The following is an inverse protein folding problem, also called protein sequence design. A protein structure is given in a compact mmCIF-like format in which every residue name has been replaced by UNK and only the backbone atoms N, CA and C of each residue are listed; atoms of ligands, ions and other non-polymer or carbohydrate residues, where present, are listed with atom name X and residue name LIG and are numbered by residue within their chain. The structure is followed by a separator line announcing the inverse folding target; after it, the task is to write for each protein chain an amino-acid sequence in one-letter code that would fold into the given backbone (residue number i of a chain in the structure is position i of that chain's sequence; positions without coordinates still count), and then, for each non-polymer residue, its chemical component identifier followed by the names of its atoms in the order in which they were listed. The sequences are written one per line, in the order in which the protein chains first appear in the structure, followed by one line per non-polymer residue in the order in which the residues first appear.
data_IF_798252856678
#
_entry.id   IF_798252856678
#
_cell.length_a   1.000
_cell.length_b   1.000
_cell.length_c   1.000
_cell.angle_alpha   90.00
_cell.angle_beta   90.00
_cell.angle_gamma   90.00
#
_symmetry.space_group_name_H-M   'P 1'
#
loop_
_entity.id
_entity.type
_entity.pdbx_description
1 polymer ?
#
# COMPACT_ATOMS: atom_id res chain seq x y z
N UNK A 1 -4.11 -22.98 -5.40
CA UNK A 1 -3.59 -22.30 -7.11
C UNK A 1 -2.36 -21.48 -6.67
N UNK A 2 -0.96 -21.18 -7.43
CA UNK A 2 0.26 -20.95 -7.35
C UNK A 2 -0.37 -19.36 -7.14
N UNK A 3 -0.23 -18.59 -6.29
CA UNK A 3 0.06 -17.33 -6.22
C UNK A 3 -0.08 -16.30 -7.84
N UNK A 4 1.32 -16.67 -8.35
CA UNK A 4 1.48 -15.99 -9.51
C UNK A 4 0.38 -15.76 -10.41
N UNK A 5 -0.35 -16.87 -10.72
CA UNK A 5 -1.43 -17.11 -11.49
C UNK A 5 -2.50 -16.16 -11.61
N UNK A 6 -3.11 -16.28 -10.34
CA UNK A 6 -3.73 -15.58 -9.78
C UNK A 6 -3.53 -14.11 -9.71
N UNK A 7 -2.20 -13.73 -9.70
CA UNK A 7 -1.80 -12.28 -9.33
C UNK A 7 -1.90 -11.63 -11.34
N UNK A 8 -1.77 -12.72 -11.81
CA UNK A 8 -2.06 -12.46 -13.60
C UNK A 8 -3.16 -12.34 -13.92
N UNK A 9 -4.05 -13.39 -13.33
CA UNK A 9 -5.72 -13.00 -13.84
C UNK A 9 -6.54 -12.09 -12.96
N UNK A 10 -5.86 -11.44 -11.42
CA UNK A 10 -6.19 -10.30 -10.97
C UNK A 10 -5.52 -9.11 -12.00
N UNK A 11 -4.44 -8.94 -12.51
CA UNK A 11 -3.89 -7.86 -13.50
C UNK A 11 -4.94 -8.03 -14.77
N UNK A 12 -5.18 -9.13 -15.24
CA UNK A 12 -5.65 -8.94 -16.59
C UNK A 12 -7.16 -8.46 -16.68
N UNK A 13 -7.71 -8.73 -15.66
CA UNK A 13 -9.08 -8.14 -15.19
C UNK A 13 -8.98 -6.99 -14.74
N UNK A 14 -8.40 -6.52 -14.65
CA UNK A 14 -8.21 -4.98 -14.45
C UNK A 14 -7.56 -4.30 -15.39
N UNK A 15 -6.66 -4.85 -16.56
CA UNK A 15 -6.45 -3.97 -17.91
C UNK A 15 -7.44 -3.96 -18.29
N UNK A 16 -8.50 -4.59 -18.70
CA UNK A 16 -9.68 -4.31 -19.37
C UNK A 16 -10.70 -3.53 -18.88
N UNK A 17 -9.96 -3.36 -17.51
CA UNK A 17 -11.08 -1.86 -17.74
C UNK A 17 -10.96 -0.75 -17.15
N UNK A 18 -9.03 -0.71 -17.01
CA UNK A 18 -8.59 0.49 -16.21
C UNK A 18 -6.74 0.96 -16.86
N UNK A 19 -6.46 -0.48 -17.64
CA UNK A 19 -4.89 -0.56 -17.78
C UNK A 19 -3.68 -0.03 -16.53
N UNK A 20 -4.32 -1.25 -15.75
CA UNK A 20 -3.62 -1.06 -14.18
C UNK A 20 -1.72 -1.07 -14.68
N UNK A 21 -1.04 -0.72 -14.10
CA UNK A 21 0.52 -1.15 -13.69
C UNK A 21 0.39 -1.74 -12.73
N UNK A 22 1.42 -3.10 -12.85
CA UNK A 22 1.89 -3.82 -11.72
C UNK A 22 3.05 -4.85 -12.51
N UNK A 23 3.49 -5.67 -11.48
CA UNK A 23 4.24 -6.40 -11.06
C UNK A 23 4.60 -7.44 -12.23
N UNK A 24 5.76 -7.55 -13.33
CA UNK A 24 5.65 -8.05 -14.80
C UNK A 24 6.43 -9.45 -14.28
N UNK A 25 5.73 -10.73 -13.16
CA UNK A 25 6.41 -11.89 -13.05
C UNK A 25 6.88 -12.57 -14.19
N UNK A 26 6.26 -12.30 -15.57
CA UNK A 26 6.22 -13.06 -16.93
C UNK A 26 7.70 -12.68 -17.02
N UNK A 27 7.98 -11.41 -17.04
CA UNK A 27 9.35 -10.52 -17.40
C UNK A 27 10.28 -11.35 -16.45
N UNK A 28 10.02 -10.55 -15.59
CA UNK A 28 10.95 -10.79 -14.44
C UNK A 28 11.34 -12.29 -14.21
N UNK A 29 10.54 -13.57 -14.25
CA UNK A 29 11.23 -14.44 -14.09
C UNK A 29 11.67 -15.03 -15.45
N UNK A 30 11.74 -14.75 -16.41
CA UNK A 30 12.54 -14.91 -17.74
C UNK A 30 13.73 -14.39 -17.18
N UNK A 31 14.05 -13.12 -16.57
CA UNK A 31 15.44 -12.93 -16.42
C UNK A 31 15.95 -13.92 -15.55
N UNK A 32 15.69 -14.05 -14.26
CA UNK A 32 15.57 -15.00 -13.27
C UNK A 32 15.80 -16.42 -14.12
N UNK A 33 15.58 -17.19 -15.13
CA UNK A 33 15.42 -18.25 -15.61
C UNK A 33 16.66 -18.47 -16.71
N UNK A 34 16.66 -16.99 -17.31
CA UNK A 34 18.36 -17.06 -17.96
C UNK A 34 19.55 -16.79 -17.47
N UNK A 35 19.67 -17.45 -15.34
CA UNK A 35 20.41 -17.44 -14.73
C UNK A 35 21.08 -18.73 -14.85
N UNK A 36 22.18 -18.74 -15.59
CA UNK A 36 23.15 -20.19 -16.16
C UNK A 36 23.21 -21.00 -14.52
N UNK A 37 22.08 -22.01 -13.90
CA UNK A 37 22.43 -22.76 -12.86
C UNK A 37 22.57 -23.88 -13.39
N UNK A 38 22.26 -24.57 -14.19
CA UNK A 38 22.32 -25.62 -14.88
C UNK A 38 22.79 -26.50 -16.13
N UNK A 39 23.95 -25.90 -16.64
CA UNK A 39 24.49 -26.91 -17.50
C UNK A 39 26.08 -26.65 -16.72
N UNK A 40 26.37 -27.36 -16.39
CA UNK A 40 27.95 -28.22 -15.96
C UNK A 40 27.99 -29.07 -15.33
N UNK A 41 27.85 -30.48 -15.42
CA UNK A 41 28.30 -31.67 -15.37
C UNK A 41 29.82 -31.73 -15.50
N UNK A 42 30.66 -30.97 -14.87
CA UNK A 42 31.93 -31.37 -15.20
C UNK A 42 32.96 -30.62 -14.01
N UNK A 43 34.02 -31.29 -13.31
CA UNK A 43 34.21 -30.94 -11.89
C UNK A 43 34.76 -29.01 -11.78
N UNK A 44 34.57 -28.89 -10.72
CA UNK A 44 34.83 -27.46 -9.96
C UNK A 44 35.35 -26.42 -10.35
N UNK A 45 33.81 -25.49 -10.18
CA UNK A 45 34.09 -24.42 -9.53
C UNK A 45 32.63 -23.86 -9.41
N UNK A 46 31.83 -24.29 -8.47
CA UNK A 46 30.41 -24.63 -8.27
C UNK A 46 30.00 -23.32 -7.07
N UNK A 47 28.97 -22.49 -7.90
CA UNK A 47 27.66 -21.57 -7.68
C UNK A 47 27.61 -20.06 -7.69
N UNK A 48 26.55 -20.22 -8.62
CA UNK A 48 26.84 -18.57 -8.81
C UNK A 48 26.67 -17.74 -7.56
N UNK A 49 28.05 -16.82 -7.90
CA UNK A 49 28.57 -15.44 -7.09
C UNK A 49 27.34 -15.22 -6.46
N UNK A 50 27.22 -14.87 -4.62
CA UNK A 50 25.86 -14.21 -4.02
C UNK A 50 25.66 -13.03 -4.50
N UNK A 51 26.82 -12.34 -5.22
CA UNK A 51 26.61 -10.95 -5.95
C UNK A 51 26.36 -11.42 -7.50
N UNK A 52 25.56 -11.44 -8.11
CA UNK A 52 24.94 -11.98 -9.50
C UNK A 52 25.05 -10.81 -10.72
N UNK A 53 25.77 -9.82 -10.90
CA UNK A 53 26.28 -8.25 -11.26
C UNK A 53 24.93 -8.39 -12.83
N UNK A 54 25.01 -9.45 -13.38
CA UNK A 54 24.19 -10.01 -15.00
C UNK A 54 22.87 -9.42 -14.39
N UNK A 55 22.17 -10.37 -13.77
CA UNK A 55 20.99 -10.58 -12.83
C UNK A 55 20.19 -9.17 -11.74
N UNK A 56 21.91 -8.63 -11.55
CA UNK A 56 21.60 -7.43 -10.51
C UNK A 56 21.33 -5.97 -11.39
N UNK A 57 22.32 -6.47 -12.55
CA UNK A 57 22.07 -4.91 -13.45
C UNK A 57 20.68 -4.97 -14.25
N UNK A 58 20.18 -6.12 -14.29
CA UNK A 58 18.88 -6.11 -15.15
C UNK A 58 17.46 -6.78 -14.53
N UNK A 59 17.38 -6.98 -13.35
CA UNK A 59 16.16 -7.20 -12.62
C UNK A 59 16.47 -6.47 -11.57
N UNK A 60 16.92 -6.00 -11.00
CA UNK A 60 16.47 -4.75 -9.71
C UNK A 60 16.24 -3.38 -10.62
N UNK A 61 16.87 -2.85 -12.01
CA UNK A 61 16.07 -1.58 -12.72
C UNK A 61 14.94 -2.12 -13.03
N UNK A 62 14.62 -3.30 -13.46
CA UNK A 62 13.23 -3.59 -13.82
C UNK A 62 12.73 -4.09 -12.93
N UNK A 63 12.79 -4.08 -11.91
CA UNK A 63 11.35 -4.37 -10.45
C UNK A 63 11.36 -3.01 -10.02
N UNK A 64 12.45 -1.94 -10.25
CA UNK A 64 12.59 -0.99 -9.63
C UNK A 64 11.23 0.21 -10.38
N UNK A 65 11.68 0.16 -11.93
CA UNK A 65 10.72 0.64 -12.37
C UNK A 65 9.15 0.71 -12.54
N UNK A 66 8.83 -0.99 -12.49
CA UNK A 66 7.66 -1.53 -12.09
C UNK A 66 7.06 -1.13 -11.03
N UNK A 67 7.70 -0.89 -9.83
CA UNK A 67 7.17 -0.34 -8.37
C UNK A 67 7.21 1.13 -8.79
N UNK A 68 7.33 2.02 -9.61
CA UNK A 68 7.43 3.71 -9.80
C UNK A 68 6.23 3.73 -10.28
N UNK A 69 5.99 3.04 -11.84
CA UNK A 69 4.41 2.73 -12.21
C UNK A 69 3.36 1.96 -11.13
N UNK A 70 3.69 1.29 -10.71
CA UNK A 70 2.75 0.78 -9.41
C UNK A 70 2.34 1.92 -8.49
N UNK A 71 3.47 2.39 -7.68
CA UNK A 71 3.19 3.38 -6.73
C UNK A 71 2.72 5.48 -7.54
N UNK A 72 3.24 5.20 -8.35
CA UNK A 72 2.67 6.40 -9.22
C UNK A 72 0.73 6.49 -9.51
N UNK A 73 1.00 5.51 -10.17
CA UNK A 73 -0.50 5.28 -10.94
C UNK A 73 -1.60 5.17 -9.38
N UNK A 74 -1.25 4.48 -8.48
CA UNK A 74 -1.62 4.53 -7.29
C UNK A 74 -1.72 6.13 -6.34
N UNK A 75 -1.00 6.75 -6.17
CA UNK A 75 -0.83 7.87 -5.55
C UNK A 75 -2.04 8.79 -6.14
N UNK A 76 -1.86 8.88 -7.36
CA UNK A 76 -2.49 9.78 -8.26
C UNK A 76 -4.03 9.41 -8.32
N UNK A 77 -4.20 8.06 -8.44
CA UNK A 77 -6.15 7.59 -7.79
C UNK A 77 -6.45 7.74 -6.67
N UNK A 78 -5.55 7.48 -6.26
CA UNK A 78 -5.94 7.94 -4.34
C UNK A 78 -6.16 9.29 -4.19
N UNK A 79 -5.30 10.30 -4.90
CA UNK A 79 -5.19 11.84 -4.78
C UNK A 79 -7.05 11.86 -5.27
N UNK A 80 -7.01 11.91 -6.81
CA UNK A 80 -8.69 12.15 -6.97
C UNK A 80 -9.33 11.29 -6.37
N UNK A 81 -9.49 10.25 -6.04
CA UNK A 81 -10.81 10.19 -5.00
C UNK A 81 -10.72 10.42 -3.87
N UNK A 82 -10.02 11.17 -3.11
CA UNK A 82 -9.79 12.08 -1.97
C UNK A 82 -10.23 13.43 -2.12
N UNK A 83 -9.92 13.85 -3.69
CA UNK A 83 -10.60 15.38 -3.81
C UNK A 83 -11.56 15.53 -3.84
N UNK A 84 -12.42 14.58 -4.82
CA UNK A 84 -13.67 14.25 -5.48
C UNK A 84 -14.24 13.82 -4.07
N UNK A 85 -14.22 13.31 -3.24
CA UNK A 85 -14.61 12.95 -1.81
C UNK A 85 -14.61 14.37 -1.00
N UNK A 86 -14.09 14.85 -0.94
CA UNK A 86 -13.76 16.54 -0.05
C UNK A 86 -15.03 17.23 -0.78
N UNK A 87 -14.65 17.36 -2.44
CA UNK A 87 -15.45 18.08 -3.11
C UNK A 87 -17.18 17.52 -2.66
N UNK A 88 -16.98 16.34 -2.70
CA UNK A 88 -18.42 15.64 -1.97
C UNK A 88 -19.30 16.21 -0.81
N UNK A 89 -18.48 16.06 0.36
CA UNK A 89 -18.45 16.50 1.14
C UNK A 89 -18.66 18.22 1.54
N UNK A 90 -17.85 19.17 0.18
CA UNK A 90 -18.20 20.66 0.46
C UNK A 90 -19.69 20.32 -0.21
N UNK A 91 -20.12 19.94 -1.02
CA UNK A 91 -21.26 19.81 -1.90
C UNK A 91 -22.44 19.11 -0.67
N UNK A 92 -21.97 18.04 0.37
CA UNK A 92 -22.95 17.97 0.87
C UNK A 92 -23.45 18.57 1.83
N UNK A 93 -22.33 19.72 2.40
CA UNK A 93 -23.01 20.75 3.22
C UNK A 93 -23.99 22.08 2.32
N UNK A 94 -22.87 22.36 1.50
CA UNK A 94 -24.22 23.09 0.77
C UNK A 94 -25.77 22.55 0.64
N UNK A 95 -25.72 21.34 -0.51
CA UNK A 95 -27.03 20.50 -0.66
C UNK A 95 -27.87 20.21 1.06
N UNK A 96 -27.18 19.97 1.90
CA UNK A 96 -27.60 19.84 3.26
C UNK A 96 -28.27 21.44 3.10
N UNK A 97 -28.16 22.34 3.17
CA UNK A 97 -29.04 23.82 2.85
C UNK A 97 -30.48 23.79 1.63
N UNK A 98 -30.27 23.17 0.58
CA UNK A 98 -30.68 22.43 -0.04
C UNK A 98 -31.78 21.56 -0.49
N UNK A 99 -31.76 20.64 0.57
CA UNK A 99 -32.85 19.30 0.62
C UNK A 99 -32.87 18.65 -0.83
N UNK A 100 -31.77 18.12 -1.43
CA UNK A 100 -31.93 17.42 -2.24
C UNK A 100 -31.29 15.72 -2.11
N UNK A 101 -32.15 14.48 -1.96
CA UNK A 101 -31.72 13.88 -2.08
C UNK A 101 -31.67 12.56 -3.04
N UNK A 102 -30.91 12.64 -4.20
CA UNK A 102 -30.33 11.90 -5.17
C UNK A 102 -29.24 11.59 -5.09
N UNK A 103 -28.35 11.31 -3.70
CA UNK A 103 -26.76 11.20 -3.41
C UNK A 103 -26.64 10.01 -2.82
N UNK A 104 -27.35 9.20 -2.79
CA UNK A 104 -26.57 7.56 -2.48
C UNK A 104 -25.60 7.16 -3.19
N UNK A 105 -25.98 6.36 -4.13
CA UNK A 105 -25.28 5.89 -5.60
C UNK A 105 -24.02 6.47 -5.65
N UNK A 106 -23.61 7.85 -5.59
CA UNK A 106 -22.04 8.11 -6.05
C UNK A 106 -21.57 7.81 -5.23
N UNK A 107 -22.04 7.89 -3.61
CA UNK A 107 -21.03 8.06 -2.53
C UNK A 107 -20.73 6.58 -2.13
N UNK A 108 -21.64 5.19 -2.81
CA UNK A 108 -21.15 3.83 -2.47
C UNK A 108 -19.93 3.49 -3.42
N UNK A 109 -20.29 4.08 -4.84
CA UNK A 109 -19.44 3.83 -5.63
C UNK A 109 -18.04 4.45 -5.18
N UNK A 110 -17.82 5.36 -4.76
CA UNK A 110 -16.54 6.32 -4.31
C UNK A 110 -15.82 5.59 -3.05
N UNK A 111 -16.52 4.70 -2.15
CA UNK A 111 -16.34 3.55 -1.43
C UNK A 111 -15.53 2.63 -1.79
N UNK A 112 -16.02 2.37 -2.96
CA UNK A 112 -15.52 0.48 -3.29
C UNK A 112 -14.69 1.26 -4.11
N UNK A 113 -14.82 2.56 -5.00
CA UNK A 113 -13.37 2.66 -5.61
C UNK A 113 -11.63 2.82 -4.42
N UNK A 114 -12.48 2.93 -3.30
CA UNK A 114 -11.29 3.24 -2.31
C UNK A 114 -10.77 1.79 -1.98
N UNK A 115 -11.71 0.96 -2.11
CA UNK A 115 -11.34 -0.31 -0.94
C UNK A 115 -10.73 -0.96 -2.49
N UNK A 116 -10.50 -0.78 -3.87
CA UNK A 116 -10.34 -1.70 -4.72
C UNK A 116 -8.87 -1.13 -4.74
N UNK A 117 -8.71 0.59 -4.70
CA UNK A 117 -7.31 1.32 -4.51
C UNK A 117 -6.41 0.47 -3.56
N UNK A 118 -7.44 0.40 -1.92
CA UNK A 118 -6.02 -0.50 -1.35
C UNK A 118 -5.66 -1.93 -1.13
N UNK A 119 -6.40 -2.33 -2.13
CA UNK A 119 -6.94 -3.78 -2.15
C UNK A 119 -5.56 -3.65 -3.49
N UNK A 120 -5.83 -3.02 -4.71
CA UNK A 120 -4.49 -2.99 -5.35
C UNK A 120 -2.77 -2.81 -4.78
N UNK A 121 -2.93 -1.93 -3.22
CA UNK A 121 -1.62 -1.51 -3.10
C UNK A 121 -1.28 -3.18 -2.30
N UNK A 122 -2.24 -3.75 -1.56
CA UNK A 122 -1.66 -4.51 -0.54
C UNK A 122 -1.12 -6.19 -1.74
N UNK A 123 -2.22 -6.14 -2.64
CA UNK A 123 -1.81 -7.25 -3.66
C UNK A 123 0.02 -7.41 -4.39
N UNK A 124 0.15 -5.70 -4.50
CA UNK A 124 1.42 -5.10 -5.34
C UNK A 124 2.21 -5.72 -4.66
N UNK A 125 2.15 -4.89 -3.43
CA UNK A 125 3.36 -5.26 -1.70
C UNK A 125 3.62 -6.81 -1.84
N UNK A 126 2.37 -7.56 -1.75
CA UNK A 126 2.82 -9.37 -1.85
C UNK A 126 3.33 -9.35 -2.86
N UNK A 127 3.00 -9.36 -4.53
CA UNK A 127 3.73 -9.80 -5.35
C UNK A 127 5.72 -9.27 -5.34
N UNK A 128 5.67 -8.03 -5.24
CA UNK A 128 7.26 -7.71 -5.10
C UNK A 128 7.80 -8.36 -3.94
N UNK A 129 7.21 -8.59 -2.82
CA UNK A 129 7.55 -9.54 -2.01
C UNK A 129 8.32 -10.90 -2.31
N UNK A 130 7.25 -11.54 -2.82
CA UNK A 130 7.39 -12.80 -3.66
C UNK A 130 7.84 -13.09 -4.64
N UNK A 131 8.63 -11.93 -5.50
CA UNK A 131 9.40 -11.92 -6.53
C UNK A 131 10.57 -11.57 -6.26
N UNK A 132 11.01 -10.55 -4.98
CA UNK A 132 12.42 -10.70 -4.47
C UNK A 132 12.74 -11.79 -3.38
N UNK A 133 11.65 -12.42 -2.78
CA UNK A 133 12.13 -14.16 -2.27
C UNK A 133 12.89 -14.83 -3.08
N UNK A 134 11.58 -14.70 -4.41
CA UNK A 134 12.41 -16.00 -5.50
C UNK A 134 13.77 -15.31 -5.95
N UNK A 135 14.13 -14.16 -6.02
CA UNK A 135 15.48 -13.52 -6.45
C UNK A 135 16.67 -14.55 -5.98
N UNK A 136 16.41 -13.94 -4.52
CA UNK A 136 16.94 -14.57 -3.21
C UNK A 136 16.87 -15.95 -3.07
N UNK A 137 16.51 -16.73 -3.09
CA UNK A 137 15.94 -18.19 -3.22
C UNK A 137 17.08 -18.80 -4.54
N UNK A 138 16.95 -18.22 -5.67
CA UNK A 138 17.38 -18.72 -7.30
C UNK A 138 19.17 -18.24 -6.98
N UNK A 139 19.35 -16.79 -6.20
CA UNK A 139 20.53 -17.12 -6.11
C UNK A 139 21.66 -17.12 -4.68
N UNK A 140 20.67 -17.87 -3.55
CA UNK A 140 21.36 -17.77 -2.18
C UNK A 140 22.13 -16.75 -1.64
N UNK A 141 21.21 -15.87 -1.96
CA UNK A 141 21.51 -14.49 -1.56
C UNK A 141 20.62 -13.59 -0.56
N UNK A 142 21.20 -12.43 -0.18
CA UNK A 142 19.68 -11.92 0.76
C UNK A 142 20.10 -10.25 -0.62
N UNK A 143 20.09 -9.93 -1.13
CA UNK A 143 20.31 -9.00 -2.54
C UNK A 143 18.98 -8.58 -2.47
N UNK A 144 17.97 -9.13 -2.50
CA UNK A 144 16.41 -8.99 -2.92
C UNK A 144 15.66 -8.34 -1.53
N UNK A 145 16.36 -8.76 -0.46
CA UNK A 145 16.12 -7.79 1.18
C UNK A 145 16.75 -6.55 0.81
N UNK A 146 18.02 -6.62 0.56
CA UNK A 146 18.92 -5.48 0.28
C UNK A 146 18.48 -4.40 -0.55
N UNK A 147 17.71 -4.44 -2.04
CA UNK A 147 16.76 -4.09 -2.58
C UNK A 147 15.78 -3.39 -2.13
N UNK A 148 14.72 -4.40 -1.49
CA UNK A 148 13.33 -3.99 -0.18
C UNK A 148 13.75 -3.20 0.36
N UNK A 149 15.37 -3.03 1.42
CA UNK A 149 15.42 -1.96 2.43
C UNK A 149 16.01 -0.67 1.45
N UNK A 150 16.46 -0.86 0.51
CA UNK A 150 16.76 0.36 -0.77
C UNK A 150 15.27 1.11 -0.89
N UNK A 151 14.58 0.75 -1.44
CA UNK A 151 13.22 1.35 -2.48
C UNK A 151 12.79 1.62 -1.12
N UNK A 152 12.66 1.00 0.39
CA UNK A 152 11.67 1.58 1.51
C UNK A 152 12.90 2.91 1.65
N UNK A 153 13.68 3.32 1.94
CA UNK A 153 14.31 4.23 1.85
C UNK A 153 13.97 5.40 0.52
N UNK A 154 13.91 4.86 -0.55
CA UNK A 154 13.85 5.55 -1.53
C UNK A 154 12.11 5.79 -1.56
N UNK A 155 11.24 5.06 -0.87
CA UNK A 155 9.90 5.61 -0.56
C UNK A 155 8.99 5.34 -1.90
N UNK A 156 9.72 4.23 -2.05
CA UNK A 156 9.52 3.54 -3.64
C UNK A 156 7.94 2.33 -3.40
N UNK A 157 8.30 1.90 -1.61
CA UNK A 157 7.21 0.63 -1.62
C UNK A 157 6.07 1.37 -1.28
N UNK A 158 4.97 0.58 -1.45
CA UNK A 158 3.64 1.57 -2.27
C UNK A 158 2.79 1.33 -0.53
N UNK A 159 2.86 0.63 0.28
CA UNK A 159 2.65 0.32 1.77
C UNK A 159 3.50 1.81 2.78
N UNK A 160 4.06 2.35 2.03
CA UNK A 160 4.76 3.75 2.36
C UNK A 160 3.84 4.68 1.87
N UNK A 161 3.30 4.59 0.97
CA UNK A 161 2.80 5.85 0.31
C UNK A 161 1.89 6.20 1.31
N UNK A 162 1.91 8.06 1.46
CA UNK A 162 0.84 8.60 2.42
C UNK A 162 -0.86 8.48 2.05
N UNK A 163 -0.94 8.58 0.56
CA UNK A 163 -2.48 8.34 -0.14
C UNK A 163 -2.59 6.76 0.52
N UNK A 164 -1.96 5.29 0.86
CA UNK A 164 -2.61 4.75 1.03
C UNK A 164 -3.08 4.87 2.98
N UNK A 165 -2.50 5.53 3.38
CA UNK A 165 -2.78 5.87 5.12
C UNK A 165 -3.58 7.00 5.15
N UNK A 166 -4.66 7.70 3.99
CA UNK A 166 -4.95 8.81 3.64
C UNK A 166 -6.65 7.95 3.43
N UNK A 167 -6.17 6.86 2.37
CA UNK A 167 -7.34 6.49 1.83
C UNK A 167 -7.92 5.11 3.19
N UNK A 168 -7.23 4.42 4.24
CA UNK A 168 -7.72 3.99 5.32
C UNK A 168 -8.08 4.71 6.71
N UNK A 169 -7.66 5.25 6.56
CA UNK A 169 -8.40 7.10 6.89
C UNK A 169 -9.73 7.11 6.73
N UNK A 170 -9.79 7.39 5.28
CA UNK A 170 -11.24 7.47 4.51
C UNK A 170 -12.50 6.53 4.95
N UNK A 171 -11.72 4.86 4.75
CA UNK A 171 -12.49 3.75 5.16
C UNK A 171 -12.85 3.63 6.54
N UNK A 172 -11.89 4.01 7.50
CA UNK A 172 -12.35 4.13 8.83
C UNK A 172 -13.18 5.06 9.55
N UNK A 173 -13.00 6.50 9.04
CA UNK A 173 -14.07 7.31 9.42
C UNK A 173 -15.28 7.47 8.51
N UNK A 174 -15.24 6.53 7.15
CA UNK A 174 -17.04 6.10 6.85
C UNK A 174 -17.94 4.98 7.18
N UNK A 175 -16.74 3.65 7.95
CA UNK A 175 -18.23 3.03 8.86
C UNK A 175 -18.69 2.97 9.96
N UNK A 176 -18.44 4.51 10.56
CA UNK A 176 -19.19 4.98 11.13
C UNK A 176 -20.20 5.75 10.94
N UNK A 177 -20.56 6.21 9.63
CA UNK A 177 -21.96 6.23 9.65
C UNK A 177 -22.68 5.12 8.89
N UNK A 178 -22.55 3.76 9.59
CA UNK A 178 -23.38 2.71 9.28
C UNK A 178 -23.90 2.02 9.95
N UNK A 179 -23.39 2.69 11.05
CA UNK A 179 -24.06 1.46 12.54
C UNK A 179 -25.35 1.85 12.95
N UNK A 180 -26.05 2.96 12.06
CA UNK A 180 -27.18 3.32 12.55
C UNK A 180 -28.20 2.24 11.31
N UNK A 181 -28.35 2.01 10.58
CA UNK A 181 -28.72 1.45 9.45
C UNK A 181 -28.67 -0.06 8.89
N UNK A 182 -28.79 -1.17 9.40
CA UNK A 182 -29.60 -2.45 9.09
C UNK A 182 -28.23 -3.32 8.55
N UNK A 183 -28.16 -4.22 9.34
CA UNK A 183 -28.96 -5.75 9.04
C UNK A 183 -28.24 -6.29 7.60
N UNK A 184 -28.21 -5.44 6.56
CA UNK A 184 -27.90 -6.04 5.28
C UNK A 184 -26.17 -6.42 5.08
N UNK A 185 -26.20 -7.89 5.02
CA UNK A 185 -24.70 -8.40 4.42
C UNK A 185 -25.15 -8.04 2.76
N UNK A 186 -24.19 -7.13 2.55
CA UNK A 186 -24.43 -6.47 0.73
C UNK A 186 -23.45 -7.98 0.31
N UNK A 187 -23.45 -9.11 -0.42
CA UNK A 187 -23.44 -9.65 -0.80
C UNK A 187 -22.56 -9.24 -2.18
N UNK A 188 -21.22 -9.10 -1.94
CA UNK A 188 -20.52 -8.54 -2.78
C UNK A 188 -20.41 -9.82 -4.19
N UNK A 189 -20.10 -9.96 -4.98
CA UNK A 189 -19.58 -11.26 -6.12
C UNK A 189 -18.67 -12.06 -5.56
N UNK A 190 -18.39 -13.06 -5.84
CA UNK A 190 -17.38 -13.71 -5.04
C UNK A 190 -15.78 -12.72 -5.65
N UNK A 191 -15.49 -11.83 -5.26
CA UNK A 191 -14.32 -11.02 -5.63
C UNK A 191 -12.81 -12.35 -4.83
N UNK A 192 -11.96 -12.39 -6.18
CA UNK A 192 -10.78 -13.33 -6.00
C UNK A 192 -10.13 -13.10 -4.97
N UNK A 193 -10.23 -12.40 -4.16
CA UNK A 193 -9.69 -11.25 -3.11
C UNK A 193 -11.09 -10.95 -2.00
N UNK A 194 -11.23 -11.52 -0.98
CA UNK A 194 -11.91 -11.14 0.07
C UNK A 194 -12.23 -9.70 1.01
N UNK A 195 -11.24 -8.84 -0.13
CA UNK A 195 -11.73 -7.70 0.58
C UNK A 195 -10.61 -7.00 1.96
N UNK A 196 -10.39 -5.74 2.12
CA UNK A 196 -9.72 -5.56 3.39
C UNK A 196 -11.06 -5.04 4.20
N UNK A 197 -10.98 -5.71 5.53
CA UNK A 197 -11.62 -5.75 6.63
C UNK A 197 -10.78 -5.20 7.75
N UNK A 198 -11.70 -3.90 8.27
CA UNK A 198 -11.68 -3.80 9.87
C UNK A 198 -11.63 -4.42 10.80
N UNK A 199 -10.59 -5.03 11.23
CA UNK A 199 -10.62 -6.41 12.46
C UNK A 199 -10.01 -5.21 13.92
N UNK A 200 -10.78 -5.37 14.93
CA UNK A 200 -10.22 -5.62 16.31
C UNK A 200 -9.66 -6.79 16.92
N UNK A 201 -8.01 -6.75 17.01
CA UNK A 201 -7.66 -7.82 17.64
C UNK A 201 -7.43 -6.93 19.02
N UNK A 202 -7.25 -8.36 19.88
CA UNK A 202 -7.41 -7.07 21.83
C UNK A 202 -7.72 -6.02 21.86
N UNK A 203 -8.32 -5.24 21.07
CA UNK A 203 -8.78 -4.28 21.02
C UNK A 203 -8.05 -3.06 20.11
N UNK A 204 -7.24 -3.71 19.29
CA UNK A 204 -5.97 -2.70 18.75
C UNK A 204 -6.93 -2.78 17.03
N UNK A 205 -6.93 -1.59 16.32
CA UNK A 205 -7.40 -1.36 14.72
C UNK A 205 -6.59 -2.18 14.32
N UNK A 206 -7.31 -2.91 13.22
CA UNK A 206 -6.25 -3.50 12.36
C UNK A 206 -6.84 -3.40 11.07
N UNK A 207 -6.06 -2.84 9.80
CA UNK A 207 -6.72 -3.76 8.49
C UNK A 207 -6.47 -4.56 7.95
N UNK A 208 -7.03 -5.91 8.46
CA UNK A 208 -6.74 -6.79 7.83
C UNK A 208 -7.10 -7.06 6.17
N UNK A 209 -6.26 -8.13 5.37
CA UNK A 209 -6.66 -7.91 4.04
C UNK A 209 -5.95 -9.56 3.77
N UNK A 210 -7.23 -10.51 3.40
CA UNK A 210 -6.46 -11.97 3.84
C UNK A 210 -6.62 -12.08 2.14
N UNK A 211 -5.04 -12.45 1.65
CA UNK A 211 -5.38 -13.05 -0.35
C UNK A 211 -5.63 -14.34 -0.04
N UNK A 212 -5.91 -15.17 -0.92
CA UNK A 212 -6.35 -16.09 -1.09
C UNK A 212 -5.59 -17.68 -1.09
N UNK A 213 -4.42 -17.24 -0.63
CA UNK A 213 -3.06 -18.19 -0.27
C UNK A 213 -2.58 -18.33 1.27
N UNK A 214 -3.56 -17.56 2.11
CA UNK A 214 -3.03 -17.24 3.58
C UNK A 214 -1.90 -16.33 3.79
N UNK A 215 -1.68 -15.74 3.25
CA UNK A 215 -1.41 -14.32 3.01
C UNK A 215 -1.91 -13.34 3.73
N UNK A 216 -2.05 -13.03 5.29
CA UNK A 216 -2.51 -11.80 5.69
C UNK A 216 -1.59 -10.61 5.85
N UNK A 217 -2.24 -9.68 4.99
CA UNK A 217 -1.23 -8.38 5.54
C UNK A 217 -1.79 -7.37 6.36
N UNK A 218 -1.58 -6.58 7.57
CA UNK A 218 -2.59 -6.15 8.96
C UNK A 218 -1.63 -4.97 9.11
N UNK A 219 -2.17 -4.06 8.62
CA UNK A 219 -1.70 -2.58 9.20
C UNK A 219 -2.42 -1.85 10.65
N UNK A 220 -1.52 -1.60 11.10
CA UNK A 220 -2.04 -1.36 12.45
C UNK A 220 -2.12 -0.26 12.69
N UNK A 221 -3.14 0.17 13.10
CA UNK A 221 -3.93 1.17 12.97
C UNK A 221 -3.84 2.39 14.50
N UNK A 222 -3.17 1.72 15.33
CA UNK A 222 -2.59 2.42 16.92
C UNK A 222 -1.69 3.55 16.66
N UNK A 223 -2.23 4.88 16.96
CA UNK A 223 -1.19 5.92 17.13
C UNK A 223 -0.01 5.54 18.25
N UNK A 224 0.93 5.40 18.37
CA UNK A 224 1.73 5.07 19.18
C UNK A 224 2.22 6.19 20.00
N UNK A 225 1.85 7.20 19.96
CA UNK A 225 1.63 8.41 20.82
C UNK A 225 0.59 8.22 22.10
N UNK A 226 -0.49 8.29 21.52
CA UNK A 226 -2.00 8.23 22.38
C UNK A 226 -2.11 7.08 22.37
N UNK A 227 -1.31 5.79 21.65
CA UNK A 227 -1.82 4.24 21.78
C UNK A 227 -3.26 4.13 21.43
N UNK A 228 -4.04 4.80 21.15
CA UNK A 228 -5.20 4.98 20.51
C UNK A 228 -5.63 4.62 19.19
N UNK A 229 -6.75 4.22 18.77
CA UNK A 229 -7.11 4.28 16.97
C UNK A 229 -6.53 5.56 16.41
N UNK A 230 -6.10 5.27 15.60
CA UNK A 230 -5.39 7.18 14.61
C UNK A 230 -6.66 7.76 14.38
N UNK A 231 -6.63 8.55 15.10
CA UNK A 231 -7.77 10.06 14.32
C UNK A 231 -7.00 11.22 13.66
N UNK A 232 -7.88 11.29 12.23
CA UNK A 232 -6.88 12.31 11.17
C UNK A 232 -5.73 11.84 11.27
N UNK A 233 -5.64 10.65 10.13
CA UNK A 233 -4.04 9.57 10.46
C UNK A 233 -3.43 10.23 9.66
N UNK A 234 -2.07 10.96 10.01
CA UNK A 234 -0.75 11.28 8.73
C UNK A 234 0.16 10.16 9.32
N UNK A 235 0.70 10.38 7.73
CA UNK A 235 2.19 9.50 7.61
C UNK A 235 3.59 9.98 7.40
N UNK A 236 4.47 9.52 8.29
CA UNK A 236 5.79 10.14 8.00
C UNK A 236 6.39 9.53 6.74
N UNK A 237 7.61 10.32 6.35
CA UNK A 237 8.13 9.86 5.19
C UNK A 237 8.99 8.34 5.68
N UNK A 238 9.06 7.67 7.13
CA UNK A 238 9.73 6.78 7.45
C UNK A 238 8.21 5.51 7.04
N UNK A 239 7.23 6.07 6.70
CA UNK A 239 6.16 4.83 6.90
C UNK A 239 4.89 4.87 7.79
N UNK A 240 5.48 5.43 9.19
CA UNK A 240 4.62 5.51 10.39
C UNK A 240 3.44 6.13 10.43
N UNK A 241 2.77 5.75 10.87
CA UNK A 241 1.32 6.17 11.13
C UNK A 241 0.88 6.71 12.27
N UNK A 242 0.38 8.33 12.64
CA UNK A 242 0.50 8.72 14.06
C UNK A 242 -0.99 9.48 13.63
N UNK A 243 -1.66 9.70 14.62
CA UNK A 243 -2.88 11.29 14.95
C UNK A 243 -2.54 12.21 14.35
N UNK A 244 -2.79 13.35 13.41
CA UNK A 244 -2.45 14.03 12.75
C UNK A 244 -1.77 15.25 14.12
N UNK A 245 -2.68 15.64 15.37
CA UNK A 245 -2.18 15.72 16.66
C UNK A 245 -1.07 15.35 17.51
N UNK A 246 -1.23 14.43 17.49
CA UNK A 246 0.14 13.97 17.57
C UNK A 246 1.38 13.47 17.32
N UNK A 247 1.27 13.78 16.09
CA UNK A 247 2.59 14.12 15.07
C UNK A 247 3.10 15.39 15.43
N UNK A 248 2.23 16.63 15.29
CA UNK A 248 2.56 18.16 15.51
C UNK A 248 2.81 18.44 16.83
N UNK A 249 2.28 17.55 17.84
CA UNK A 249 3.00 17.62 19.39
C UNK A 249 4.59 16.76 19.24
N UNK A 250 4.67 16.19 19.03
CA UNK A 250 5.75 14.85 19.09
C UNK A 250 6.98 16.12 18.25
N UNK A 251 6.56 16.69 16.87
CA UNK A 251 7.75 18.03 16.10
C UNK A 251 7.35 19.35 17.25
N UNK A 252 7.04 19.25 18.23
CA UNK A 252 6.73 20.47 18.40
C UNK A 252 6.53 21.94 17.62
N UNK A 253 5.48 21.61 17.02
CA UNK A 253 5.14 22.45 16.19
C UNK A 253 3.16 22.69 16.35
N UNK A 254 2.10 23.56 16.42
CA UNK A 254 1.08 24.15 16.38
C UNK A 254 0.67 23.44 15.09
N UNK A 255 -0.61 22.45 15.33
CA UNK A 255 -1.77 22.00 14.62
C UNK A 255 -2.48 23.10 13.34
N UNK A 256 -2.37 23.96 13.93
CA UNK A 256 -2.57 25.37 12.59
C UNK A 256 -1.30 25.77 11.68
N UNK A 257 0.02 25.45 12.41
CA UNK A 257 0.75 25.89 11.68
C UNK A 257 1.91 24.50 10.24
N UNK A 258 0.97 23.24 11.57
CA UNK A 258 1.85 21.88 11.01
C UNK A 258 2.55 21.40 10.80
N UNK A 259 2.75 20.20 10.25
CA UNK A 259 3.98 19.49 10.49
C UNK A 259 4.68 20.00 9.40
N UNK A 260 4.56 20.79 8.63
CA UNK A 260 5.36 21.71 7.65
C UNK A 260 6.44 22.39 8.08
N UNK A 261 6.10 23.48 9.21
CA UNK A 261 6.94 24.38 9.99
C UNK A 261 7.92 23.06 10.92
N UNK A 262 7.73 22.00 10.97
CA UNK A 262 8.61 21.03 12.10
C UNK A 262 10.31 21.68 12.07
N UNK A 263 11.03 21.27 12.64
CA UNK A 263 12.39 21.42 12.37
C UNK A 263 12.76 20.27 11.71
N UNK A 264 13.66 20.63 10.73
CA UNK A 264 14.26 19.42 10.13
C UNK A 264 15.14 18.64 10.94
N UNK A 265 15.79 18.71 12.23
CA UNK A 265 16.13 17.36 12.79
C UNK A 265 15.08 16.77 13.86
N UNK A 266 14.04 17.29 13.46
CA UNK A 266 12.53 16.39 14.81
C UNK A 266 12.83 14.91 14.02
N UNK A 267 12.56 14.08 14.71
CA UNK A 267 12.48 12.61 14.32
C UNK A 267 10.99 11.94 14.85
N UNK A 268 11.13 10.89 13.59
CA UNK A 268 9.84 10.12 13.89
C UNK A 268 9.96 9.13 15.34
N UNK A 269 8.71 9.34 16.49
CA UNK A 269 8.59 8.57 17.74
C UNK A 269 9.20 7.42 17.76
N UNK A 270 8.68 6.62 16.71
CA UNK A 270 9.04 4.95 16.58
C UNK A 270 10.34 4.82 16.33
N UNK A 271 10.84 5.05 14.57
CA UNK A 271 12.01 4.52 13.78
C UNK A 271 13.58 5.60 14.33
N UNK A 272 13.00 7.34 14.54
CA UNK A 272 13.54 8.26 14.92
C UNK A 272 14.59 8.74 13.88
N UNK A 273 14.14 7.90 12.51
CA UNK A 273 14.54 8.76 10.97
C UNK A 273 13.58 10.81 11.02
N UNK A 274 14.55 11.19 10.26
CA UNK A 274 14.39 12.38 10.72
C UNK A 274 12.55 12.55 9.87
N UNK A 275 12.19 13.64 10.37
CA UNK A 275 10.81 14.07 10.23
C UNK A 275 10.23 14.97 8.92
N UNK A 276 9.81 14.29 8.04
CA UNK A 276 9.73 15.02 6.86
C UNK A 276 7.88 14.62 6.69
N UNK A 277 7.28 15.86 6.75
CA UNK A 277 5.68 15.02 6.26
C UNK A 277 5.33 15.50 4.83
N UNK A 278 4.77 14.22 4.21
CA UNK A 278 4.07 14.43 2.68
C UNK A 278 4.06 15.66 2.59
N UNK A 279 4.53 15.81 1.66
CA UNK A 279 3.55 17.37 0.94
C UNK A 279 2.19 16.95 0.21
N UNK A 280 0.98 17.19 0.41
CA UNK A 280 -0.23 17.14 0.09
C UNK A 280 0.15 18.80 -0.33
#
# INVERSE_FOLDING_TARGET
MKFCKKYEEYMQGQKEKKNLPGVGFKKLKKILKGCRRRDHQIASINHCPRECTVCDGTFFPELQKEMEDVVGWFNENAQKLLELHLASRFKKCLDWFKGNNNRKRSHLGLIQQGKDLVSYALINSVAIRKILKKYDKIHESSQGQAFKTQVQKMHIEILQSPWLCELTAFHINLKESQKDYSGAVLASPPALFDGCSLVFDDGKPLLSCELSDSVKVDIDLTCSICLDTVFDPISLTCGHIYCYMCACSAASVNVVDGLKTADPSEKCPLCREVLFAWMS
#
